data_IF_953649759894
#
_entry.id   IF_953649759894
#
_cell.length_a   1.000
_cell.length_b   1.000
_cell.length_c   1.000
_cell.angle_alpha   90.00
_cell.angle_beta   90.00
_cell.angle_gamma   90.00
#
_symmetry.space_group_name_H-M   'P 1'
#
loop_
_entity.id
_entity.type
_entity.pdbx_description
1 polymer ?
#
# COMPACT_ATOMS: atom_id res chain seq x y z
N UNK A 1 -5.56 15.26 8.13
CA UNK A 1 -6.49 14.65 7.06
C UNK A 1 -6.35 13.54 6.34
N UNK A 2 -7.10 12.69 5.95
CA UNK A 2 -6.78 11.46 4.91
C UNK A 2 -6.78 12.06 3.91
N UNK A 3 -5.94 11.99 2.56
CA UNK A 3 -6.14 12.40 1.55
C UNK A 3 -6.62 11.70 0.69
N UNK A 4 -8.04 11.57 0.24
CA UNK A 4 -9.01 10.72 -0.21
C UNK A 4 -8.78 10.82 -1.82
N UNK A 5 -7.76 11.47 -1.97
CA UNK A 5 -7.57 11.29 -3.33
C UNK A 5 -5.90 10.72 -3.96
N UNK A 6 -5.54 10.92 -2.82
CA UNK A 6 -4.07 9.89 -2.94
C UNK A 6 -3.90 8.65 -2.06
N UNK A 7 -5.19 8.23 -0.91
CA UNK A 7 -5.13 6.98 -0.54
C UNK A 7 -4.00 7.19 0.39
N UNK A 8 -3.20 8.06 1.26
CA UNK A 8 -2.45 8.03 1.32
C UNK A 8 -2.25 9.23 3.03
N UNK A 9 -1.32 8.12 4.01
CA UNK A 9 -1.21 9.29 5.50
C UNK A 9 -0.09 9.18 5.90
N UNK A 10 0.66 10.02 6.11
CA UNK A 10 1.49 9.82 6.80
C UNK A 10 1.65 9.46 8.68
N UNK A 11 2.42 8.84 8.89
CA UNK A 11 2.40 8.78 10.09
C UNK A 11 3.94 8.99 10.99
N UNK A 12 4.11 9.13 12.61
CA UNK A 12 4.98 8.88 13.22
C UNK A 12 5.67 7.15 13.34
N UNK A 13 5.08 6.79 13.60
CA UNK A 13 5.33 5.60 13.95
C UNK A 13 4.50 3.87 13.11
N UNK A 14 5.17 3.15 12.57
CA UNK A 14 4.51 2.31 12.13
C UNK A 14 3.34 1.59 12.52
N UNK A 15 3.27 1.71 14.38
CA UNK A 15 2.23 0.80 14.87
C UNK A 15 1.15 1.29 14.82
N UNK A 16 1.16 3.00 14.64
CA UNK A 16 0.01 3.87 14.56
C UNK A 16 -0.53 3.26 13.28
N UNK A 17 0.22 3.51 12.00
CA UNK A 17 -0.46 2.84 10.87
C UNK A 17 -0.96 2.16 10.44
N UNK A 18 -0.35 0.99 11.13
CA UNK A 18 -0.76 -0.46 11.69
C UNK A 18 -2.28 -0.01 12.00
N UNK A 19 -2.57 0.30 13.09
CA UNK A 19 -3.29 0.32 13.90
C UNK A 19 -4.38 1.29 13.47
N UNK A 20 -4.21 1.83 12.60
CA UNK A 20 -5.37 2.97 11.65
C UNK A 20 -5.48 2.14 10.36
N UNK A 21 -4.86 1.50 9.84
CA UNK A 21 -5.14 0.42 8.79
C UNK A 21 -6.27 -0.92 9.55
N UNK A 22 -5.86 -1.37 10.43
CA UNK A 22 -6.68 -2.23 11.14
C UNK A 22 -8.22 -1.39 11.33
N UNK A 23 -8.20 -0.20 12.09
CA UNK A 23 -9.00 0.55 12.91
C UNK A 23 -10.45 0.78 11.95
N UNK A 24 -9.60 0.70 10.63
CA UNK A 24 -10.58 1.15 9.11
C UNK A 24 -10.61 0.19 8.54
N UNK A 25 -10.14 -0.76 8.36
CA UNK A 25 -10.10 -1.67 7.61
C UNK A 25 -9.65 -1.52 5.84
N UNK A 26 -8.25 -0.87 5.77
CA UNK A 26 -7.91 -0.89 4.92
C UNK A 26 -6.57 -1.55 4.51
N UNK A 27 -6.69 -1.19 3.42
CA UNK A 27 -5.46 -2.37 2.49
C UNK A 27 -4.28 -1.48 1.95
N UNK A 28 -3.35 -1.49 1.82
CA UNK A 28 -2.37 -1.26 1.61
C UNK A 28 -0.90 -1.92 1.68
N UNK A 29 -0.02 -0.39 1.76
CA UNK A 29 1.66 -0.56 2.60
C UNK A 29 1.92 0.37 3.11
N UNK A 30 2.57 -0.19 4.22
CA UNK A 30 3.29 0.86 4.63
C UNK A 30 4.72 1.14 4.73
N UNK A 31 4.92 2.40 4.18
CA UNK A 31 6.26 2.38 3.60
C UNK A 31 7.10 3.56 4.59
N UNK A 32 8.35 3.37 4.92
CA UNK A 32 9.52 4.28 5.75
C UNK A 32 10.32 5.21 4.66
N UNK A 33 10.17 6.10 5.27
CA UNK A 33 10.91 7.29 4.47
C UNK A 33 11.74 8.46 5.38
N UNK A 34 12.62 9.24 4.71
CA UNK A 34 13.14 9.97 5.77
C UNK A 34 12.42 10.73 6.67
N UNK A 35 11.68 11.21 6.25
CA UNK A 35 10.46 11.77 7.30
C UNK A 35 9.55 11.40 8.32
N UNK A 36 10.06 9.91 8.10
CA UNK A 36 8.91 8.87 8.87
C UNK A 36 8.20 7.69 8.37
N UNK A 37 7.25 7.50 8.78
CA UNK A 37 5.97 6.07 7.84
C UNK A 37 5.04 6.75 7.10
N UNK A 38 4.57 5.85 6.45
CA UNK A 38 3.32 6.53 5.29
C UNK A 38 2.63 5.27 4.69
N UNK A 39 1.42 5.16 5.48
CA UNK A 39 0.83 4.15 4.95
C UNK A 39 -0.08 4.89 3.58
N UNK A 40 -0.33 4.28 2.65
CA UNK A 40 -0.62 3.71 0.91
C UNK A 40 -1.53 2.95 0.58
N UNK A 41 -2.50 3.40 -0.51
CA UNK A 41 -3.20 1.74 -0.67
C UNK A 41 -2.23 1.23 -2.00
N UNK A 42 -2.95 0.14 -1.64
CA UNK A 42 -2.79 -0.84 -2.58
C UNK A 42 -2.65 -0.35 -4.52
N UNK A 43 -3.13 0.29 -4.70
CA UNK A 43 -3.56 1.03 -5.91
C UNK A 43 -1.99 2.14 -6.16
N UNK A 44 -1.64 2.56 -5.22
CA UNK A 44 -0.44 3.45 -5.11
C UNK A 44 0.76 2.56 -6.05
N UNK A 45 1.14 3.65 -7.16
CA UNK A 45 2.33 3.17 -8.17
C UNK A 45 3.60 2.97 -7.34
N UNK A 46 4.18 1.50 -7.17
CA UNK A 46 5.43 1.27 -7.46
C UNK A 46 6.69 2.48 -7.80
N UNK A 47 7.57 3.02 -7.18
CA UNK A 47 7.97 3.86 -7.42
C UNK A 47 8.02 5.49 -7.47
N UNK A 48 7.10 5.76 -6.89
CA UNK A 48 6.58 6.90 -6.92
C UNK A 48 6.81 7.86 -5.90
N UNK A 49 7.77 7.24 -4.97
CA UNK A 49 8.55 7.94 -3.95
C UNK A 49 10.17 6.63 -3.72
N UNK A 50 11.25 7.33 -4.47
CA UNK A 50 12.37 6.88 -4.73
C UNK A 50 12.99 6.28 -3.18
N UNK A 51 12.62 7.23 -2.70
CA UNK A 51 13.16 6.93 -0.92
C UNK A 51 12.62 6.18 0.06
N UNK A 52 11.36 5.59 -0.42
CA UNK A 52 10.22 4.96 0.36
C UNK A 52 10.48 3.59 -0.04
N UNK A 53 11.25 2.72 1.36
CA UNK A 53 10.64 1.78 1.23
C UNK A 53 9.99 0.65 2.35
N UNK A 54 9.37 -0.16 1.51
CA UNK A 54 8.43 -0.95 2.00
C UNK A 54 8.62 -1.51 3.24
N UNK A 55 8.04 -1.29 4.12
CA UNK A 55 8.26 -1.72 5.35
C UNK A 55 7.15 -3.35 6.28
N UNK A 56 5.93 -2.68 5.60
CA UNK A 56 4.66 -3.93 6.11
C UNK A 56 3.87 -3.44 4.62
N UNK A 57 3.04 -4.55 4.50
CA UNK A 57 1.82 -4.75 3.59
C UNK A 57 0.52 -5.09 4.28
N UNK A 58 -0.28 -4.66 4.41
CA UNK A 58 -1.46 -5.13 4.58
C UNK A 58 -2.99 -5.08 4.34
N UNK A 59 -3.29 -6.59 4.05
CA UNK A 59 -5.13 -7.16 4.08
C UNK A 59 -5.95 -6.19 4.75
N UNK A 60 -7.02 -6.17 4.01
CA UNK A 60 -7.81 -5.90 4.63
C UNK A 60 -9.02 -7.35 4.55
N UNK A 61 -9.74 -7.05 5.00
CA UNK A 61 -10.82 -7.88 4.98
C UNK A 61 -11.36 -9.06 3.38
N UNK A 62 -11.56 -7.68 2.89
CA UNK A 62 -12.03 -8.03 1.06
C UNK A 62 -10.75 -8.08 0.34
N UNK A 63 -9.39 -8.15 1.03
CA UNK A 63 -8.22 -8.52 0.39
C UNK A 63 -7.41 -7.88 -1.10
N UNK A 64 -8.06 -6.56 -0.50
CA UNK A 64 -7.76 -5.33 -1.71
C UNK A 64 -6.25 -5.05 -1.99
N UNK A 65 -5.13 -5.68 -0.95
CA UNK A 65 -4.09 -5.90 -1.24
C UNK A 65 -3.70 -6.68 -2.57
N UNK A 66 -4.07 -8.24 -2.14
CA UNK A 66 -3.58 -9.19 -2.66
C UNK A 66 -4.82 -8.96 -4.10
N UNK A 67 -5.91 -8.42 -4.25
CA UNK A 67 -6.45 -8.04 -5.54
C UNK A 67 -5.40 -7.66 -6.59
N UNK A 68 -5.32 -6.03 -5.74
CA UNK A 68 -4.82 -5.31 -6.45
C UNK A 68 -3.47 -5.65 -7.06
N UNK A 69 -2.52 -6.72 -6.52
CA UNK A 69 -1.17 -7.25 -6.77
C UNK A 69 -2.08 -8.60 -8.25
N UNK A 70 -2.52 -9.32 -8.08
CA UNK A 70 -3.67 -9.51 -9.25
C UNK A 70 -3.44 -8.85 -10.58
N UNK A 71 -3.53 -7.86 -10.07
CA UNK A 71 -4.35 -6.46 -11.15
C UNK A 71 -3.34 -6.19 -11.75
N UNK A 72 -1.85 -6.13 -11.28
CA UNK A 72 -0.47 -5.75 -11.93
C UNK A 72 -0.67 -6.85 -13.22
N UNK A 73 -0.81 -6.41 -14.31
CA UNK A 73 -0.71 -7.35 -15.54
C UNK A 73 0.69 -7.97 -15.45
N UNK A 74 0.66 -8.85 -15.37
CA UNK A 74 2.23 -10.13 -15.20
C UNK A 74 1.88 -10.65 -17.07
N UNK A 75 2.25 -9.61 -17.79
CA UNK A 75 2.69 -9.90 -19.12
C UNK A 75 3.92 -10.45 -18.83
N UNK A 76 3.65 -11.61 -18.64
CA UNK A 76 4.47 -12.72 -19.19
C UNK A 76 3.90 -14.14 -18.89
N UNK A 77 3.47 -15.19 -19.57
CA UNK A 77 4.07 -15.65 -21.42
C UNK A 77 2.34 -16.05 -21.87
N UNK A 78 2.68 -15.79 -23.11
CA UNK A 78 2.34 -16.63 -24.15
C UNK A 78 2.14 -17.89 -23.66
N UNK A 79 0.08 -18.42 -24.07
CA UNK A 79 -0.08 -19.35 -24.37
C UNK A 79 -1.23 -19.11 -25.43
N UNK A 80 -1.02 -18.80 -26.21
CA UNK A 80 -2.16 -18.73 -27.80
C UNK A 80 -1.89 -19.92 -28.25
N UNK A 81 -2.38 -21.00 -28.25
CA UNK A 81 -2.78 -22.39 -28.81
C UNK A 81 -4.47 -22.79 -29.05
#
# INVERSE_FOLDING_TARGET
>A
EWNYTKCTKPFNSVEEAEAFMIEKDFAGHILKRDNGYAAVCPAYPDGYYPDAVLVLSRDNEKKELSNAAKQLPITSASDCC
#
